data_IF_489124896501
#
_entry.id   IF_489124896501
#
_cell.length_a   1.000
_cell.length_b   1.000
_cell.length_c   1.000
_cell.angle_alpha   90.00
_cell.angle_beta   90.00
_cell.angle_gamma   90.00
#
_symmetry.space_group_name_H-M   'P 1'
#
loop_
_entity.id
_entity.type
_entity.pdbx_description
1 polymer ?
#
# COMPACT_ATOMS: atom_id res chain seq x y z
N UNK A 1 -31.31 0.87 -1.99
CA UNK A 1 -30.27 0.74 -1.31
C UNK A 1 -29.32 1.36 -2.33
N UNK A 2 -28.03 2.19 -2.04
CA UNK A 2 -27.50 3.19 -2.85
C UNK A 2 -26.33 2.36 -2.95
N UNK A 3 -25.56 2.08 -4.36
CA UNK A 3 -24.20 1.35 -4.60
C UNK A 3 -23.15 2.19 -3.41
N UNK A 4 -23.27 3.55 -3.17
CA UNK A 4 -21.70 3.55 -2.41
C UNK A 4 -21.99 2.81 -1.29
N UNK A 5 -23.31 3.09 -0.45
CA UNK A 5 -23.23 2.58 0.82
C UNK A 5 -22.31 1.12 0.23
N UNK A 6 -22.99 0.44 -0.02
CA UNK A 6 -22.26 -1.08 0.30
C UNK A 6 -20.95 -1.35 -0.15
N UNK A 7 -20.11 -0.43 -1.04
CA UNK A 7 -18.45 -0.60 -1.41
C UNK A 7 -17.99 -0.27 0.39
N UNK A 8 -18.85 0.93 0.76
CA UNK A 8 -18.23 1.57 1.86
C UNK A 8 -17.64 0.52 3.12
N UNK A 9 -19.06 -0.03 3.32
CA UNK A 9 -19.15 -1.27 4.08
C UNK A 9 -18.24 -2.16 3.72
N UNK A 10 -17.74 -2.61 2.71
CA UNK A 10 -17.14 -3.10 2.32
C UNK A 10 -15.56 -3.27 2.37
N UNK A 11 -15.35 -1.91 2.33
CA UNK A 11 -14.03 -1.27 2.19
C UNK A 11 -13.57 -0.19 3.24
N UNK A 12 -12.80 -0.66 3.75
CA UNK A 12 -12.35 0.43 5.17
C UNK A 12 -10.91 0.65 4.99
N UNK A 13 -10.17 1.52 5.13
CA UNK A 13 -8.91 2.85 5.23
C UNK A 13 -8.86 2.41 7.00
N UNK A 14 -7.78 1.74 6.78
CA UNK A 14 -6.93 1.56 8.74
C UNK A 14 -5.86 3.31 8.72
N UNK A 15 -4.95 3.13 7.63
CA UNK A 15 -3.86 3.71 7.62
C UNK A 15 -3.26 4.19 6.23
N UNK A 16 -2.93 5.24 6.13
CA UNK A 16 -2.01 5.42 5.08
C UNK A 16 -1.55 6.99 5.10
N UNK A 17 -0.10 6.70 4.53
CA UNK A 17 1.38 7.94 4.18
C UNK A 17 1.05 8.04 2.72
N UNK A 18 1.39 9.39 2.50
CA UNK A 18 1.94 10.32 0.89
C UNK A 18 3.01 10.59 1.05
N UNK A 19 3.93 9.94 -0.03
CA UNK A 19 5.46 10.51 0.15
C UNK A 19 6.37 10.88 1.22
N UNK A 20 6.25 9.21 2.03
CA UNK A 20 6.76 9.18 3.44
C UNK A 20 8.22 8.55 2.94
N UNK A 21 9.22 8.98 3.95
CA UNK A 21 10.79 8.52 3.78
C UNK A 21 11.41 8.19 5.17
N UNK A 22 11.77 6.69 4.80
CA UNK A 22 12.34 5.92 5.87
C UNK A 22 13.75 6.27 5.59
N UNK A 23 14.72 6.06 6.94
CA UNK A 23 15.98 6.00 6.27
C UNK A 23 16.53 5.49 5.28
N UNK A 24 17.88 5.79 4.78
CA UNK A 24 18.77 5.03 3.83
C UNK A 24 18.73 3.82 4.15
N UNK A 25 18.29 3.02 3.48
CA UNK A 25 18.55 1.69 3.24
C UNK A 25 18.18 0.77 4.26
N UNK A 26 17.23 0.97 4.34
CA UNK A 26 15.90 0.84 5.66
C UNK A 26 15.54 0.04 5.44
N UNK A 27 15.23 -1.22 6.19
CA UNK A 27 14.69 -2.89 6.01
C UNK A 27 13.30 -2.77 6.22
N UNK A 28 11.98 -3.43 5.68
CA UNK A 28 11.07 -3.85 6.23
C UNK A 28 10.56 -5.50 6.12
N UNK A 29 10.74 -6.08 7.53
CA UNK A 29 10.61 -7.55 7.81
C UNK A 29 9.44 -7.27 8.72
N UNK A 30 8.51 -8.26 7.72
CA UNK A 30 6.93 -8.74 8.91
C UNK A 30 7.33 -10.30 8.10
N UNK A 31 7.29 -11.45 8.59
CA UNK A 31 7.11 -12.98 8.54
C UNK A 31 5.94 -13.10 8.38
N UNK A 32 4.57 -12.32 8.88
CA UNK A 32 3.73 -12.91 9.18
C UNK A 32 2.59 -11.92 8.50
N UNK A 33 3.05 -11.07 7.93
CA UNK A 33 2.11 -10.19 7.04
C UNK A 33 1.57 -8.74 8.31
N UNK A 34 0.45 -8.40 7.72
CA UNK A 34 -0.89 -7.07 8.12
C UNK A 34 -1.57 -7.96 8.45
N UNK A 35 -2.41 -7.81 9.31
CA UNK A 35 -3.75 -8.07 9.21
C UNK A 35 -5.17 -7.21 8.24
N UNK A 36 -4.59 -6.52 7.29
CA UNK A 36 -4.73 -6.14 6.58
C UNK A 36 -4.22 -6.12 4.94
N UNK A 37 -5.06 -5.29 3.89
CA UNK A 37 -4.20 -5.49 2.56
C UNK A 37 -3.09 -4.24 2.96
N UNK A 38 -1.99 -4.56 2.34
CA UNK A 38 -1.28 -3.49 2.21
C UNK A 38 -0.29 -2.85 0.47
N UNK A 39 -0.83 -1.76 0.61
CA UNK A 39 -0.86 -1.52 -1.20
C UNK A 39 0.51 -0.30 -0.95
N UNK A 40 1.37 -0.86 -1.81
CA UNK A 40 2.91 0.12 -1.84
C UNK A 40 3.05 0.86 -3.10
N UNK A 41 3.26 1.89 -3.20
CA UNK A 41 4.06 2.50 -4.51
C UNK A 41 5.58 2.89 -4.27
N UNK A 42 6.35 2.44 -4.29
CA UNK A 42 8.06 2.76 -4.12
C UNK A 42 8.22 3.93 -5.10
N UNK A 43 8.58 4.87 -4.66
CA UNK A 43 9.12 6.12 -5.24
C UNK A 43 10.46 5.83 -5.88
N UNK A 44 10.84 4.94 -4.97
CA UNK A 44 12.87 5.01 -5.26
C UNK A 44 12.51 3.23 -5.30
N UNK A 45 13.91 3.00 -5.56
CA UNK A 45 13.92 1.03 -6.28
C UNK A 45 14.49 0.34 -5.13
N UNK A 46 13.38 -0.41 -5.02
CA UNK A 46 13.52 -1.11 -3.55
C UNK A 46 14.21 -3.37 -4.24
N UNK A 47 15.01 -3.38 -3.11
CA UNK A 47 14.60 -5.12 -3.27
C UNK A 47 13.83 -5.62 -2.35
N UNK A 48 13.03 -6.77 -3.05
CA UNK A 48 11.77 -6.76 -2.67
C UNK A 48 12.07 -8.39 -2.55
N UNK A 49 11.91 -9.24 -1.62
CA UNK A 49 12.06 -10.31 -1.05
C UNK A 49 10.77 -11.31 -1.46
N UNK A 50 10.59 -11.98 -2.45
CA UNK A 50 9.72 -12.34 -2.90
C UNK A 50 9.90 -14.55 -2.35
N UNK A 51 8.74 -14.86 -2.88
CA UNK A 51 8.73 -16.03 -2.34
C UNK A 51 9.99 -17.06 -3.24
N UNK A 52 11.09 -17.72 -2.32
CA UNK A 52 12.14 -18.07 -3.35
C UNK A 52 12.27 -17.23 -4.44
N UNK A 53 12.57 -16.02 -4.31
CA UNK A 53 12.96 -14.92 -5.70
C UNK A 53 13.39 -13.76 -4.81
N UNK A 54 14.05 -12.92 -5.60
CA UNK A 54 14.39 -11.60 -5.27
C UNK A 54 14.03 -10.48 -6.32
N UNK A 55 13.38 -9.76 -6.31
CA UNK A 55 13.23 -8.58 -7.24
C UNK A 55 13.67 -7.50 -7.20
N UNK A 56 14.80 -7.05 -7.95
CA UNK A 56 14.97 -5.55 -7.70
C UNK A 56 13.71 -4.46 -9.02
N UNK A 57 13.14 -3.36 -7.66
CA UNK A 57 12.15 -2.42 -8.70
C UNK A 57 13.35 -1.15 -8.89
N UNK A 58 12.42 -0.92 -10.01
CA UNK A 58 12.70 0.80 -10.70
C UNK A 58 11.84 1.37 -9.74
N UNK A 59 11.91 2.73 -10.12
CA UNK A 59 10.87 3.77 -9.46
C UNK A 59 9.33 3.68 -9.83
N UNK A 60 8.20 3.95 -9.09
CA UNK A 60 7.09 3.45 -9.23
C UNK A 60 6.72 2.54 -9.39
N UNK A 61 7.34 1.24 -8.94
CA UNK A 61 6.82 -0.01 -8.57
C UNK A 61 5.61 -0.32 -7.51
N UNK A 62 5.08 -1.08 -7.57
CA UNK A 62 3.69 -1.56 -6.58
C UNK A 62 3.73 -2.51 -6.52
N UNK A 63 3.08 -2.83 -5.63
CA UNK A 63 2.82 -3.89 -4.75
C UNK A 63 1.85 -4.12 -4.12
N UNK A 64 1.04 -5.17 -3.98
CA UNK A 64 0.05 -5.61 -3.10
C UNK A 64 -0.10 -6.37 -2.34
N UNK A 65 0.27 -6.05 -1.14
CA UNK A 65 0.69 -7.60 -0.04
C UNK A 65 -0.92 -7.95 0.59
N UNK A 66 -1.53 -9.43 0.45
CA UNK A 66 -2.35 -9.77 0.74
C UNK A 66 -2.25 -9.60 2.67
N UNK A 67 -3.55 -9.60 3.45
CA UNK A 67 -3.27 -9.95 4.63
C UNK A 67 -2.32 -11.63 5.21
N UNK A 68 -1.73 -10.71 6.12
CA UNK A 68 -0.60 -12.73 6.80
C UNK A 68 -0.21 -12.66 5.33
N UNK A 69 0.05 -12.53 4.16
CA UNK A 69 1.65 -12.69 3.65
C UNK A 69 3.07 -12.28 3.99
N UNK A 70 3.97 -12.30 3.98
CA UNK A 70 5.05 -12.52 4.31
C UNK A 70 5.35 -11.01 3.76
N UNK A 71 5.87 -9.57 4.14
CA UNK A 71 6.42 -8.60 3.55
C UNK A 71 7.95 -8.32 4.20
N UNK A 72 8.57 -8.29 2.66
CA UNK A 72 9.81 -8.17 2.99
C UNK A 72 10.66 -7.44 2.30
N UNK A 73 10.98 -5.92 2.29
CA UNK A 73 11.76 -5.40 1.42
C UNK A 73 12.62 -4.51 1.97
N UNK A 74 13.55 -3.82 0.71
CA UNK A 74 14.78 -2.85 1.60
C UNK A 74 15.28 -2.21 0.36
N UNK A 75 15.27 -0.49 1.10
CA UNK A 75 15.85 0.27 0.05
C UNK A 75 17.19 0.02 -0.93
N UNK A 76 17.29 0.12 -1.82
CA UNK A 76 18.07 0.00 -2.40
C UNK A 76 19.49 0.84 -1.99
N UNK A 77 18.81 2.45 -1.71
CA UNK A 77 19.55 3.16 -1.25
C UNK A 77 18.69 4.34 -0.07
N UNK A 78 17.83 5.40 -1.14
CA UNK A 78 17.33 6.41 -0.17
C UNK A 78 15.37 4.76 -0.48
N UNK A 79 14.50 5.41 0.43
CA UNK A 79 13.66 4.93 1.13
C UNK A 79 12.06 5.66 1.07
N UNK A 80 11.51 5.92 -0.03
CA UNK A 80 10.86 7.04 -0.06
C UNK A 80 9.67 5.73 -1.39
N UNK A 81 8.44 6.08 -0.25
CA UNK A 81 7.28 5.72 -0.46
C UNK A 81 5.63 5.96 0.10
N UNK A 82 4.77 5.52 -1.30
CA UNK A 82 3.20 6.08 -0.93
C UNK A 82 2.56 4.71 -0.33
N UNK A 83 1.65 4.61 0.58
CA UNK A 83 1.42 3.60 1.05
C UNK A 83 -0.09 3.46 1.85
N UNK A 84 -0.96 2.42 1.67
CA UNK A 84 -2.29 2.18 2.09
C UNK A 84 -2.39 0.99 2.86
N UNK A 85 -3.04 1.01 4.40
CA UNK A 85 -3.26 -0.26 4.43
C UNK A 85 -5.18 0.10 4.60
N UNK A 86 -5.47 -1.22 3.75
CA UNK A 86 -7.14 -1.27 3.85
C UNK A 86 -7.59 -2.48 4.14
N UNK A 87 -8.80 -2.91 4.43
CA UNK A 87 -9.44 -4.24 4.50
C UNK A 87 -10.74 -4.36 3.84
N UNK A 88 -10.85 -5.48 3.04
CA UNK A 88 -11.60 -5.59 2.04
C UNK A 88 -12.74 -7.00 2.05
N UNK A 89 -13.60 -7.44 2.00
CA UNK A 89 -13.94 -8.69 1.69
C UNK A 89 -13.94 -8.73 0.35
N UNK A 90 -13.49 -8.33 -0.38
CA UNK A 90 -13.82 -8.87 -2.29
C UNK A 90 -12.45 -9.21 -2.51
N UNK A 91 -12.55 -9.98 -3.01
CA UNK A 91 -11.45 -11.09 -3.93
C UNK A 91 -11.13 -10.44 -4.40
N UNK A 92 -9.92 -9.30 -4.57
CA UNK A 92 -9.19 -8.17 -5.28
C UNK A 92 -8.52 -8.56 -6.82
N UNK A 93 -7.88 -10.05 -6.89
CA UNK A 93 -7.34 -10.47 -7.94
C UNK A 93 -8.39 -11.27 -9.13
N UNK A 94 -9.49 -12.11 -8.28
CA UNK A 94 -10.46 -11.91 -9.20
C UNK A 94 -11.61 -11.10 -9.68
N UNK A 95 -12.19 -10.26 -9.13
CA UNK A 95 -13.02 -9.10 -9.48
C UNK A 95 -11.79 -8.01 -10.26
N UNK A 96 -11.18 -7.79 -9.70
CA UNK A 96 -10.59 -6.60 -10.52
C UNK A 96 -9.56 -6.78 -11.34
N UNK A 97 -8.94 -8.13 -11.43
CA UNK A 97 -7.33 -8.35 -12.03
C UNK A 97 -6.03 -7.88 -11.36
N UNK A 98 -6.28 -7.21 -9.79
CA UNK A 98 -5.39 -6.65 -9.33
C UNK A 98 -4.23 -8.05 -8.97
N UNK A 99 -2.96 -7.77 -9.59
CA UNK A 99 -2.08 -8.74 -8.78
C UNK A 99 -1.72 -8.72 -7.30
N UNK A 100 -1.38 -10.09 -7.18
CA UNK A 100 -1.21 -10.08 -5.47
C UNK A 100 -0.07 -10.80 -5.09
N UNK A 101 0.96 -9.96 -4.05
CA UNK A 101 2.06 -10.40 -3.71
C UNK A 101 3.57 -10.58 -4.56
N UNK A 102 2.78 -9.79 -5.50
CA UNK A 102 4.10 -9.52 -6.60
C UNK A 102 4.37 -7.95 -6.98
N UNK A 103 5.63 -7.46 -6.99
CA UNK A 103 5.79 -6.57 -7.99
C UNK A 103 5.52 -6.08 -9.24
N UNK A 104 4.69 -4.83 -9.64
CA UNK A 104 4.21 -4.36 -10.79
C UNK A 104 4.55 -3.34 -11.22
N UNK A 105 3.95 -2.93 -12.83
CA UNK A 105 4.29 -1.45 -12.91
C UNK A 105 2.53 -0.98 -13.30
N UNK A 106 2.27 -0.10 -12.48
CA UNK A 106 0.67 0.50 -13.34
C UNK A 106 1.10 1.98 -14.51
N UNK A 107 0.69 1.93 -15.42
CA UNK A 107 0.60 2.61 -16.21
C UNK A 107 -0.07 4.52 -15.88
N UNK A 108 -0.58 4.08 -14.81
CA UNK A 108 -0.93 5.46 -13.96
C UNK A 108 -1.04 5.85 -13.06
N UNK A 109 0.37 5.73 -12.63
CA UNK A 109 1.37 5.43 -10.76
C UNK A 109 1.00 7.46 -10.65
N UNK A 110 0.79 8.47 -11.16
CA UNK A 110 0.67 9.51 -10.99
C UNK A 110 -0.72 10.18 -10.32
N UNK A 111 -1.79 9.11 -10.89
CA UNK A 111 -3.07 9.13 -10.55
C UNK A 111 -3.66 9.14 -9.33
N UNK A 112 -2.43 7.55 -9.39
CA UNK A 112 -3.09 6.61 -8.33
C UNK A 112 -2.22 7.08 -6.61
N UNK A 113 -0.88 7.87 -6.69
CA UNK A 113 -0.05 8.84 -5.66
C UNK A 113 -1.28 9.88 -5.49
N UNK A 114 -1.49 10.64 -5.91
CA UNK A 114 -2.62 12.07 -6.26
C UNK A 114 -3.85 11.72 -5.25
N UNK A 115 -4.21 9.99 -5.42
CA UNK A 115 -5.65 9.15 -5.25
C UNK A 115 -4.65 9.19 -3.69
N UNK A 116 -3.40 8.63 -3.04
CA UNK A 116 -3.20 8.19 -2.01
C UNK A 116 -3.21 9.73 -1.36
N UNK A 117 -2.59 10.56 -1.95
CA UNK A 117 -2.09 12.05 -0.99
C UNK A 117 -4.11 12.44 -0.61
N UNK A 118 -4.74 12.82 -1.47
CA UNK A 118 -6.17 12.99 -0.98
C UNK A 118 -6.38 12.10 0.23
N UNK A 119 -6.41 10.53 0.25
CA UNK A 119 -6.68 9.81 1.56
C UNK A 119 -5.96 10.44 2.54
N UNK A 120 -4.77 10.92 2.59
CA UNK A 120 -4.02 10.75 3.47
C UNK A 120 -4.22 12.25 4.26
N UNK A 121 -4.72 13.09 3.45
CA UNK A 121 -5.40 14.77 3.61
C UNK A 121 -6.82 14.40 4.89
N UNK A 122 -7.22 13.26 4.30
CA UNK A 122 -8.82 13.04 4.89
C UNK A 122 -8.38 12.48 5.86
N UNK A 123 -7.60 11.41 6.25
CA UNK A 123 -7.05 10.83 7.38
C UNK A 123 -6.48 11.72 8.43
N UNK A 124 -5.89 12.26 8.32
CA UNK A 124 -5.23 13.17 8.91
C UNK A 124 -6.64 14.45 9.57
N UNK A 125 -6.99 14.90 8.86
CA UNK A 125 -8.45 15.53 9.11
C UNK A 125 -8.88 14.81 10.23
N UNK A 126 -9.46 13.62 9.68
CA UNK A 126 -10.35 13.03 10.73
C UNK A 126 -9.66 12.81 11.95
N UNK A 127 -8.51 12.29 12.04
CA UNK A 127 -7.70 12.07 13.63
C UNK A 127 -8.10 13.87 14.15
N UNK A 128 -7.86 14.94 13.50
CA UNK A 128 -7.68 15.99 14.54
C UNK A 128 -8.90 16.17 14.59
N UNK A 129 -10.23 16.19 14.09
CA UNK A 129 -11.87 15.86 14.68
C UNK A 129 -11.80 15.17 15.72
N UNK A 130 -11.38 13.59 15.81
CA UNK A 130 -11.84 12.67 16.40
C UNK A 130 -10.97 13.06 17.90
N UNK A 131 -9.84 13.66 18.00
CA UNK A 131 -9.50 14.35 19.27
C UNK A 131 -9.92 15.29 19.96
N UNK A 132 -11.07 16.06 19.43
CA UNK A 132 -12.12 17.23 20.05
C UNK A 132 -12.75 16.36 20.77
N UNK A 133 -12.99 15.53 20.67
CA UNK A 133 -14.66 14.35 21.16
C UNK A 133 -13.94 13.53 22.33
#
# INVERSE_FOLDING_TARGET
>A
MNFHESADRDFSIQFCEYNYSNPDYDQIYRPNGSGDYLFLLFKTPMKVYLDKKLSISKENACILYAPGYKQHYKAVHRFRNSYLHFSCKADLKKQYGIPLNTVFYPGNCEEIDACIRLLHKEHIANDLFSDEY
#
